data_IF_518635600970
#
_entry.id   IF_518635600970
#
_cell.length_a   1.000
_cell.length_b   1.000
_cell.length_c   1.000
_cell.angle_alpha   90.00
_cell.angle_beta   90.00
_cell.angle_gamma   90.00
#
_symmetry.space_group_name_H-M   'P 1'
#
loop_
_entity.id
_entity.type
_entity.pdbx_description
1 polymer ?
#
# COMPACT_ATOMS: atom_id res chain seq x y z
N UNK A 1 12.37 -8.24 -14.19
CA UNK A 1 10.96 -7.27 -13.23
C UNK A 1 10.91 -8.65 -12.61
N UNK A 2 10.82 -8.28 -10.85
CA UNK A 2 10.25 -9.46 -9.83
C UNK A 2 9.28 -8.48 -9.62
N UNK A 3 7.74 -9.36 -10.34
CA UNK A 3 6.45 -9.31 -10.31
C UNK A 3 6.54 -9.95 -8.42
N UNK A 4 5.74 -8.69 -7.74
CA UNK A 4 5.83 -8.70 -5.96
C UNK A 4 4.96 -9.58 -5.71
N UNK A 5 4.57 -11.16 -6.39
CA UNK A 5 3.86 -12.39 -6.16
C UNK A 5 2.41 -12.08 -5.89
N UNK A 6 1.84 -10.90 -6.98
CA UNK A 6 0.81 -10.86 -7.23
C UNK A 6 0.23 -11.67 -8.07
N UNK A 7 -1.25 -12.09 -7.08
CA UNK A 7 -2.08 -13.06 -8.27
C UNK A 7 -2.86 -12.83 -8.92
N UNK A 8 -3.35 -11.31 -8.90
CA UNK A 8 -4.38 -10.64 -9.92
C UNK A 8 -3.53 -9.16 -9.70
N UNK A 9 -3.41 -8.78 -10.45
CA UNK A 9 -2.94 -7.15 -10.63
C UNK A 9 -4.02 -6.27 -11.53
N UNK A 10 -3.90 -4.77 -11.07
CA UNK A 10 -4.38 -4.23 -11.83
C UNK A 10 -3.32 -2.75 -11.99
N UNK A 11 -2.98 -2.20 -12.62
CA UNK A 11 -1.52 -0.87 -12.56
C UNK A 11 -2.69 0.20 -13.18
N UNK A 12 -2.16 1.56 -12.54
CA UNK A 12 -3.37 2.63 -13.20
C UNK A 12 -2.06 3.78 -12.88
N UNK A 13 -2.20 4.64 -13.46
CA UNK A 13 -1.03 5.90 -14.06
C UNK A 13 -1.89 6.62 -13.18
N UNK A 14 -1.65 7.66 -11.89
CA UNK A 14 -2.16 9.09 -11.47
C UNK A 14 -1.18 9.74 -11.20
N UNK A 15 -1.57 11.19 -10.33
CA UNK A 15 -0.64 12.21 -10.02
C UNK A 15 -0.17 12.48 -9.26
N UNK A 16 1.01 12.08 -8.77
CA UNK A 16 1.75 12.93 -7.03
C UNK A 16 1.17 14.63 -6.35
N UNK A 17 1.54 14.60 -5.66
CA UNK A 17 1.32 15.73 -4.86
C UNK A 17 1.85 16.95 -5.37
N UNK A 18 2.95 16.78 -6.58
CA UNK A 18 3.90 17.67 -6.97
C UNK A 18 3.54 17.68 -8.58
N UNK A 19 2.84 16.95 -9.05
CA UNK A 19 2.35 16.88 -10.62
C UNK A 19 2.95 15.81 -11.48
N UNK A 20 3.89 14.63 -10.39
CA UNK A 20 4.14 13.56 -11.34
C UNK A 20 3.63 12.79 -11.38
N UNK A 21 3.65 11.96 -12.60
CA UNK A 21 3.02 10.93 -12.91
C UNK A 21 3.96 9.63 -12.00
N UNK A 22 2.70 8.78 -11.20
CA UNK A 22 3.04 7.90 -10.71
C UNK A 22 2.22 6.23 -11.32
N UNK A 23 2.88 5.60 -11.15
CA UNK A 23 2.31 3.92 -11.39
C UNK A 23 1.97 3.38 -10.29
N UNK A 24 0.25 3.21 -9.61
CA UNK A 24 -0.10 2.61 -8.82
C UNK A 24 -0.56 1.19 -9.25
N UNK A 25 0.03 -0.05 -8.20
CA UNK A 25 -0.15 -1.00 -8.94
C UNK A 25 -1.13 -1.65 -7.60
N UNK A 26 -2.64 -2.21 -8.04
CA UNK A 26 -3.58 -2.66 -6.88
C UNK A 26 -3.66 -4.12 -7.27
N UNK A 27 -3.86 -5.08 -6.47
CA UNK A 27 -4.08 -6.39 -6.18
C UNK A 27 -4.19 -7.16 -5.49
N UNK A 28 -4.08 -8.57 -5.66
CA UNK A 28 -4.25 -9.91 -4.57
C UNK A 28 -2.91 -9.91 -4.33
N UNK A 29 -2.32 -10.00 -2.95
CA UNK A 29 -0.95 -10.62 -2.75
C UNK A 29 -1.43 -12.04 -1.57
N UNK A 30 -0.11 -12.29 -1.02
CA UNK A 30 -0.35 -13.48 0.28
C UNK A 30 0.77 -12.70 1.14
N UNK A 31 -0.16 -12.77 2.48
CA UNK A 31 0.85 -12.04 3.55
C UNK A 31 1.98 -13.05 3.90
N UNK A 32 2.45 -13.08 4.70
CA UNK A 32 3.90 -13.60 5.54
C UNK A 32 3.04 -14.94 5.89
N UNK A 33 1.86 -15.08 6.44
CA UNK A 33 1.03 -15.78 7.01
C UNK A 33 0.94 -17.00 5.68
N UNK A 34 0.97 -16.57 4.55
CA UNK A 34 0.09 -16.78 3.10
C UNK A 34 -0.94 -16.31 2.86
N UNK A 35 -1.95 -15.91 3.51
CA UNK A 35 -3.26 -15.73 3.32
C UNK A 35 -3.32 -14.92 2.49
N UNK A 36 -3.99 -14.77 1.53
CA UNK A 36 -4.36 -13.84 0.35
C UNK A 36 -5.01 -12.38 1.19
N UNK A 37 -4.31 -11.61 0.68
CA UNK A 37 -4.87 -10.12 1.31
C UNK A 37 -4.72 -9.18 -0.12
N UNK A 38 -5.80 -8.03 -0.14
CA UNK A 38 -5.74 -6.89 -1.44
C UNK A 38 -4.15 -6.02 -0.62
N UNK A 39 -3.79 -5.74 -1.94
CA UNK A 39 -2.63 -4.94 -1.49
C UNK A 39 -2.48 -3.60 -2.74
N UNK A 40 -1.57 -2.38 -2.03
CA UNK A 40 -1.81 -1.40 -3.52
C UNK A 40 0.19 -1.46 -2.64
N UNK A 41 0.82 -0.76 -3.70
CA UNK A 41 2.12 -0.38 -4.23
C UNK A 41 2.28 0.85 -5.44
N UNK A 42 2.44 1.81 -4.65
CA UNK A 42 3.10 3.34 -5.22
C UNK A 42 4.62 3.14 -6.26
N UNK A 43 4.49 2.70 -7.53
CA UNK A 43 6.06 2.34 -8.25
C UNK A 43 6.79 1.15 -7.80
N UNK A 44 7.87 1.69 -7.58
CA UNK A 44 9.28 0.49 -6.67
C UNK A 44 9.06 0.54 -5.15
N UNK A 45 7.64 1.77 -4.56
CA UNK A 45 7.67 2.20 -3.13
C UNK A 45 7.10 0.47 -2.45
N UNK A 46 7.06 0.91 -1.05
CA UNK A 46 6.83 0.10 -0.03
C UNK A 46 4.98 -0.14 -0.65
N UNK A 47 5.01 -1.61 -0.20
CA UNK A 47 3.26 -2.05 -0.54
C UNK A 47 2.43 -1.84 0.53
N UNK A 48 1.27 -1.74 0.75
CA UNK A 48 0.55 -0.95 1.79
C UNK A 48 -0.56 -2.60 1.70
N UNK A 49 -0.46 -3.22 2.45
CA UNK A 49 -1.79 -4.34 2.69
C UNK A 49 -2.94 -4.20 3.51
N UNK A 50 -4.43 -4.80 3.12
CA UNK A 50 -5.74 -4.53 3.62
C UNK A 50 -6.30 -5.96 3.57
N UNK A 51 -6.19 -5.77 5.32
CA UNK A 51 -7.40 -7.14 5.32
C UNK A 51 -8.84 -6.87 4.83
N UNK A 52 -9.06 -7.49 3.49
CA UNK A 52 -11.14 -7.74 3.21
C UNK A 52 -11.35 -8.13 4.13
N UNK A 53 -12.59 -7.28 5.20
CA UNK A 53 -13.52 -7.75 6.10
C UNK A 53 -14.47 -8.39 5.41
N UNK A 54 -14.54 -9.46 5.45
CA UNK A 54 -16.15 -9.93 4.53
C UNK A 54 -17.38 -9.09 4.63
N UNK A 55 -17.74 -8.67 5.53
CA UNK A 55 -18.68 -7.95 6.03
C UNK A 55 -18.19 -6.26 5.76
N UNK A 56 -19.05 -5.92 4.84
CA UNK A 56 -19.64 -4.08 4.15
C UNK A 56 -19.36 -3.32 5.73
N UNK A 57 -19.76 -3.37 7.08
CA UNK A 57 -19.61 -3.00 8.21
C UNK A 57 -18.30 -3.06 8.59
N UNK A 58 -17.57 -3.45 8.64
CA UNK A 58 -16.44 -4.26 8.77
C UNK A 58 -15.00 -3.38 8.46
N UNK A 59 -14.84 -2.58 8.67
CA UNK A 59 -13.53 -1.67 8.20
C UNK A 59 -12.08 -2.43 7.79
N UNK A 60 -12.32 -2.00 6.49
CA UNK A 60 -10.74 -2.39 5.58
C UNK A 60 -9.50 -2.07 7.06
N UNK A 61 -8.72 -2.90 7.32
CA UNK A 61 -7.83 -2.99 7.99
C UNK A 61 -6.29 -2.65 7.63
N UNK A 62 -6.01 -2.30 7.75
CA UNK A 62 -4.45 -1.74 7.55
C UNK A 62 -3.29 -2.64 8.28
N UNK A 63 -3.02 -3.28 7.63
CA UNK A 63 -2.31 -4.44 8.35
C UNK A 63 -0.89 -4.13 8.83
N UNK A 64 -0.22 -3.90 7.87
CA UNK A 64 1.76 -3.74 8.11
C UNK A 64 2.72 -2.77 7.88
N UNK A 65 2.11 -2.43 6.61
CA UNK A 65 3.60 -1.27 5.89
C UNK A 65 2.88 -0.12 5.71
N UNK A 66 1.69 0.44 5.80
CA UNK A 66 1.10 1.82 6.10
C UNK A 66 1.30 2.58 7.37
N UNK A 67 1.07 1.42 8.53
CA UNK A 67 1.14 1.56 9.98
C UNK A 67 2.82 2.13 10.49
N UNK A 68 4.08 1.37 9.61
CA UNK A 68 4.92 1.61 10.03
C UNK A 68 5.47 2.74 9.12
N UNK A 69 5.13 2.91 7.78
CA UNK A 69 5.47 4.06 7.32
C UNK A 69 4.65 5.54 7.83
N UNK A 70 2.95 5.21 8.59
CA UNK A 70 2.91 6.25 9.39
C UNK A 70 3.52 6.97 10.78
N UNK A 71 4.12 5.72 10.95
CA UNK A 71 5.13 6.13 12.28
C UNK A 71 6.44 7.07 12.21
N UNK A 72 6.61 6.55 11.02
CA UNK A 72 7.70 7.35 9.94
C UNK A 72 7.45 8.49 9.37
N UNK A 73 6.61 8.96 8.79
CA UNK A 73 5.83 10.38 8.64
C UNK A 73 5.61 10.84 9.90
N UNK A 74 5.15 10.51 11.17
CA UNK A 74 4.71 11.44 12.63
C UNK A 74 6.03 11.66 12.78
N UNK A 75 7.29 10.49 12.67
CA UNK A 75 8.40 11.09 13.32
C UNK A 75 9.18 12.70 12.27
N UNK A 76 8.79 12.72 11.30
CA UNK A 76 8.93 13.44 9.91
C UNK A 76 8.47 14.53 10.22
N UNK A 77 6.99 14.76 10.67
CA UNK A 77 6.11 15.65 10.81
C UNK A 77 6.30 16.65 12.10
N UNK A 78 7.33 16.06 13.02
CA UNK A 78 7.88 16.66 14.31
C UNK A 78 9.47 17.71 13.81
N UNK A 79 10.03 17.38 12.51
CA UNK A 79 10.66 17.57 12.06
C UNK A 79 10.75 19.01 11.52
N UNK A 80 10.88 20.83 11.74
CA UNK A 80 10.31 21.43 10.60
C UNK A 80 10.77 21.66 9.37
N UNK A 81 10.22 22.17 9.10
CA UNK A 81 10.65 22.05 6.91
C UNK A 81 12.21 23.34 7.13
N UNK A 82 13.29 22.94 5.99
CA UNK A 82 14.12 23.45 6.02
C UNK A 82 14.08 24.15 4.73
#
# INVERSE_FOLDING_TARGET
MTTRGWYKERTLTTVDTVGREVSVTTGLTRDPEGRLVAAIAISDGPTAIYRHAADPDDRTELLANVTETVKELKKLAHVPPR
#
